data_IF_391123198695
#
_entry.id   IF_391123198695
#
_cell.length_a   1.000
_cell.length_b   1.000
_cell.length_c   1.000
_cell.angle_alpha   90.00
_cell.angle_beta   90.00
_cell.angle_gamma   90.00
#
_symmetry.space_group_name_H-M   'P 1'
#
loop_
_entity.id
_entity.type
_entity.pdbx_description
1 polymer ?
#
# COMPACT_ATOMS: atom_id res chain seq x y z
N UNK A 1 -21.93 -32.32 8.51
CA UNK A 1 -20.30 -31.45 8.50
C UNK A 1 -20.82 -29.88 8.76
N UNK A 2 -21.16 -29.12 9.74
CA UNK A 2 -21.10 -27.43 9.43
C UNK A 2 -19.61 -27.33 9.38
N UNK A 3 -19.38 -26.40 7.73
CA UNK A 3 -18.11 -26.05 7.09
C UNK A 3 -17.40 -25.26 8.55
N UNK A 4 -16.19 -25.22 8.77
CA UNK A 4 -15.50 -24.11 9.87
C UNK A 4 -15.54 -23.02 9.36
N UNK A 5 -16.25 -22.42 8.22
CA UNK A 5 -16.44 -21.24 8.13
C UNK A 5 -17.12 -20.10 8.98
N UNK A 6 -18.26 -21.24 9.97
CA UNK A 6 -18.88 -20.70 10.87
C UNK A 6 -18.30 -20.04 12.38
N UNK A 7 -16.43 -20.60 12.63
CA UNK A 7 -16.09 -20.10 13.55
C UNK A 7 -15.13 -18.60 13.16
N UNK A 8 -14.87 -18.29 12.14
CA UNK A 8 -14.34 -17.48 11.37
C UNK A 8 -15.97 -15.92 11.56
N UNK A 9 -17.10 -16.34 11.25
CA UNK A 9 -17.91 -15.38 11.45
C UNK A 9 -18.83 -15.90 12.43
N UNK A 10 -18.67 -15.37 13.81
CA UNK A 10 -19.71 -15.35 15.13
C UNK A 10 -20.52 -14.87 15.06
N UNK A 11 -22.01 -15.45 14.61
CA UNK A 11 -23.30 -14.60 14.50
C UNK A 11 -23.40 -13.43 14.62
N UNK A 12 -23.67 -12.70 13.68
CA UNK A 12 -24.84 -11.47 13.92
C UNK A 12 -23.54 -10.09 14.21
N UNK A 13 -23.20 -9.42 13.18
CA UNK A 13 -23.22 -8.35 13.11
C UNK A 13 -22.98 -7.88 11.57
N UNK A 14 -23.48 -7.60 10.65
CA UNK A 14 -23.75 -6.42 9.89
C UNK A 14 -23.34 -5.62 9.80
N UNK A 15 -21.99 -4.96 9.09
CA UNK A 15 -20.85 -3.73 9.70
C UNK A 15 -21.86 -2.06 9.57
N UNK A 16 -22.51 -2.53 10.86
CA UNK A 16 -22.23 -0.30 11.28
C UNK A 16 -21.55 -0.73 12.40
N UNK A 17 -19.92 0.39 11.72
CA UNK A 17 -19.00 0.79 12.73
C UNK A 17 -18.06 -0.03 13.44
N UNK A 18 -16.80 -0.38 12.96
CA UNK A 18 -15.22 -0.49 13.29
C UNK A 18 -15.21 1.38 13.73
N UNK A 19 -16.20 2.12 14.16
CA UNK A 19 -15.57 3.11 14.90
C UNK A 19 -15.34 2.95 16.24
N UNK A 20 -15.23 2.00 16.50
CA UNK A 20 -15.57 2.05 18.34
C UNK A 20 -13.85 1.88 18.95
N UNK A 21 -13.03 1.32 18.23
CA UNK A 21 -11.53 0.57 18.65
C UNK A 21 -10.54 1.40 18.61
N UNK A 22 -10.75 2.90 18.87
CA UNK A 22 -9.47 3.91 18.73
C UNK A 22 -10.03 4.55 20.08
N UNK A 23 -10.14 4.18 21.24
CA UNK A 23 -10.21 4.82 22.46
C UNK A 23 -10.20 6.71 22.80
N UNK A 24 -11.13 7.01 23.33
CA UNK A 24 -10.80 8.23 23.63
C UNK A 24 -10.19 8.36 25.11
N UNK A 25 -9.00 8.91 25.03
CA UNK A 25 -8.14 9.15 25.93
C UNK A 25 -7.74 10.76 26.10
N UNK A 26 -8.56 11.43 26.68
CA UNK A 26 -9.05 13.25 27.05
C UNK A 26 -7.54 13.12 28.34
N UNK A 27 -7.47 13.88 28.35
CA UNK A 27 -6.34 14.59 29.40
C UNK A 27 -6.05 15.46 29.31
N UNK A 28 -6.64 16.63 29.68
CA UNK A 28 -6.18 18.41 29.87
C UNK A 28 -4.69 18.43 30.54
N UNK A 29 -3.79 19.70 30.05
CA UNK A 29 -2.78 19.86 30.69
C UNK A 29 -2.14 21.13 29.97
N UNK A 30 -2.57 22.17 30.74
CA UNK A 30 -1.81 23.63 30.41
C UNK A 30 -0.49 23.66 30.76
N UNK A 31 0.61 24.72 29.48
CA UNK A 31 1.40 24.94 29.67
C UNK A 31 1.87 26.10 28.82
N UNK A 32 2.05 26.90 28.35
CA UNK A 32 2.40 28.19 27.95
C UNK A 32 3.96 28.21 27.98
N UNK A 33 4.65 27.94 26.36
CA UNK A 33 5.99 28.68 26.41
C UNK A 33 6.38 28.78 24.99
N UNK A 34 6.08 30.11 24.35
CA UNK A 34 6.63 30.79 23.29
C UNK A 34 8.09 30.82 23.14
N UNK A 35 8.18 29.93 22.15
CA UNK A 35 9.90 29.52 21.31
C UNK A 35 9.52 30.20 20.09
N UNK A 36 10.42 31.18 19.47
CA UNK A 36 10.33 31.34 17.75
C UNK A 36 10.56 30.32 16.99
N UNK A 37 10.09 30.44 16.09
CA UNK A 37 10.48 29.96 14.94
C UNK A 37 11.99 29.79 14.22
N UNK A 38 12.82 28.93 14.54
CA UNK A 38 14.12 28.84 13.85
C UNK A 38 13.31 28.85 12.56
N UNK A 39 14.05 29.55 11.55
CA UNK A 39 13.80 29.69 9.74
C UNK A 39 14.92 28.15 9.42
N UNK A 40 13.89 27.27 9.19
CA UNK A 40 14.20 26.16 8.32
C UNK A 40 14.84 25.97 7.17
N UNK A 41 16.54 26.40 6.53
CA UNK A 41 16.90 26.11 5.82
C UNK A 41 16.34 25.22 4.51
N UNK A 42 16.27 25.93 3.15
CA UNK A 42 15.45 25.10 2.33
C UNK A 42 16.19 23.78 2.34
N UNK A 43 15.73 22.62 2.17
CA UNK A 43 16.77 21.21 1.84
C UNK A 43 16.97 21.55 0.45
N UNK A 44 18.46 21.27 0.13
CA UNK A 44 18.88 20.90 -1.37
C UNK A 44 17.61 20.15 -1.90
N UNK A 45 17.05 19.87 -3.10
CA UNK A 45 16.16 18.82 -3.62
C UNK A 45 17.98 17.96 -4.18
N UNK A 46 17.62 16.92 -3.72
CA UNK A 46 18.77 16.10 -4.08
C UNK A 46 18.83 15.49 -5.24
N UNK A 47 19.90 16.01 -5.52
CA UNK A 47 19.93 15.36 -7.38
C UNK A 47 19.77 13.75 -8.06
N UNK A 48 18.90 13.12 -8.53
CA UNK A 48 18.91 11.72 -9.12
C UNK A 48 19.13 11.41 -10.08
N UNK A 49 19.88 10.42 -10.33
CA UNK A 49 20.24 9.79 -11.74
C UNK A 49 19.07 8.77 -11.99
N UNK A 50 19.61 8.97 -13.45
CA UNK A 50 18.08 7.92 -14.32
C UNK A 50 18.97 7.45 -15.32
N UNK A 51 18.30 6.05 -15.07
CA UNK A 51 18.91 4.65 -16.16
C UNK A 51 17.42 4.60 -16.85
N UNK A 52 18.21 4.36 -18.05
CA UNK A 52 17.30 3.98 -19.02
C UNK A 52 17.69 3.01 -19.90
N UNK A 53 17.47 1.32 -19.78
CA UNK A 53 17.14 0.28 -19.99
C UNK A 53 16.98 0.22 -21.76
N UNK A 54 15.72 0.47 -21.58
CA UNK A 54 14.60 0.35 -23.36
C UNK A 54 14.46 1.94 -23.39
N UNK A 55 14.91 2.36 -24.37
CA UNK A 55 14.05 3.58 -24.79
C UNK A 55 15.32 4.29 -26.40
N UNK A 56 14.77 5.06 -26.74
CA UNK A 56 15.35 5.62 -28.16
C UNK A 56 16.85 5.59 -27.61
N UNK A 57 17.78 6.02 -26.64
CA UNK A 57 19.21 5.73 -26.50
C UNK A 57 18.78 5.39 -25.02
N UNK A 58 18.90 4.31 -25.03
CA UNK A 58 20.13 3.33 -23.43
C UNK A 58 20.77 4.30 -23.26
N UNK A 59 20.88 4.41 -21.81
CA UNK A 59 22.09 5.06 -21.16
C UNK A 59 21.82 5.60 -19.86
N UNK A 60 22.81 6.16 -19.17
CA UNK A 60 22.76 6.63 -17.63
C UNK A 60 22.83 8.36 -17.42
N UNK A 61 21.89 9.01 -17.17
CA UNK A 61 21.18 10.57 -17.34
C UNK A 61 21.12 11.40 -16.22
N UNK A 62 21.50 12.47 -16.08
CA UNK A 62 21.39 13.67 -14.64
C UNK A 62 20.25 14.25 -15.03
N UNK A 63 19.56 14.26 -15.37
CA UNK A 63 18.36 15.00 -15.41
C UNK A 63 16.92 14.25 -15.70
N UNK A 64 16.46 14.42 -14.88
CA UNK A 64 14.75 13.77 -15.48
C UNK A 64 14.08 14.33 -17.32
N UNK A 65 14.72 15.71 -17.49
CA UNK A 65 14.27 15.98 -18.78
C UNK A 65 14.92 15.10 -20.03
N UNK A 66 16.71 14.72 -19.68
CA UNK A 66 16.94 13.80 -20.68
C UNK A 66 16.22 12.66 -20.76
N UNK A 67 15.91 11.96 -19.68
CA UNK A 67 15.22 10.37 -19.28
C UNK A 67 14.03 10.28 -20.17
N UNK A 68 13.42 11.53 -19.84
CA UNK A 68 12.03 11.41 -20.42
C UNK A 68 12.41 11.76 -21.91
N UNK A 69 13.13 12.38 -22.75
CA UNK A 69 13.04 13.14 -24.01
C UNK A 69 13.41 11.22 -24.55
N UNK A 70 13.96 10.19 -23.81
CA UNK A 70 14.41 8.92 -24.43
C UNK A 70 13.33 8.20 -23.98
N UNK A 71 12.29 8.09 -23.46
CA UNK A 71 11.60 7.34 -22.69
C UNK A 71 9.90 7.82 -23.29
N UNK A 72 9.33 9.20 -24.16
CA UNK A 72 8.74 9.54 -24.38
C UNK A 72 8.04 9.02 -25.30
N UNK A 73 7.12 8.59 -25.67
CA UNK A 73 6.41 8.11 -26.90
C UNK A 73 7.38 6.44 -27.50
N UNK A 74 8.31 5.78 -26.49
CA UNK A 74 8.88 4.27 -26.91
C UNK A 74 7.66 3.23 -26.19
N UNK A 75 7.75 2.45 -26.90
CA UNK A 75 6.99 1.01 -26.39
C UNK A 75 7.58 0.32 -25.81
N UNK A 76 7.29 0.17 -23.99
CA UNK A 76 7.51 -0.66 -23.27
C UNK A 76 8.98 -0.21 -22.78
N UNK A 77 8.87 1.14 -22.63
CA UNK A 77 10.38 1.80 -22.61
C UNK A 77 10.56 1.46 -20.77
N UNK A 78 11.98 0.86 -20.38
CA UNK A 78 12.46 0.16 -19.16
C UNK A 78 13.66 1.47 -18.62
N UNK A 79 12.98 2.29 -17.32
CA UNK A 79 13.80 2.91 -17.09
C UNK A 79 13.64 3.18 -15.51
N UNK A 80 14.75 3.74 -14.54
CA UNK A 80 14.85 4.23 -13.08
C UNK A 80 15.22 5.05 -12.53
N UNK A 81 14.87 6.10 -11.44
CA UNK A 81 15.87 6.83 -11.04
C UNK A 81 16.36 6.33 -9.88
N UNK A 82 17.77 6.75 -9.58
CA UNK A 82 18.91 6.31 -8.37
C UNK A 82 19.44 7.57 -7.74
N UNK A 83 19.94 7.56 -6.31
CA UNK A 83 19.78 8.38 -5.86
C UNK A 83 21.47 8.56 -6.07
N UNK A 84 22.96 7.95 -6.43
CA UNK A 84 23.67 8.27 -7.14
C UNK A 84 24.51 7.80 -8.18
N UNK A 85 25.26 8.46 -8.86
CA UNK A 85 25.80 7.89 -10.44
C UNK A 85 26.22 6.86 -10.30
N UNK A 86 27.02 6.37 -9.07
CA UNK A 86 27.82 5.04 -9.17
C UNK A 86 26.91 3.87 -9.22
N UNK A 87 25.75 4.11 -8.31
CA UNK A 87 24.10 2.98 -8.32
C UNK A 87 23.90 2.95 -10.08
N UNK A 88 23.69 4.17 -10.28
CA UNK A 88 22.97 3.90 -12.05
C UNK A 88 23.64 3.09 -12.74
N UNK A 89 25.28 3.39 -12.82
CA UNK A 89 25.70 3.22 -13.89
C UNK A 89 26.22 1.87 -13.60
N UNK A 90 26.09 1.05 -11.98
CA UNK A 90 26.02 -0.18 -11.87
C UNK A 90 24.86 -1.17 -12.43
N UNK A 91 23.56 -0.31 -12.15
CA UNK A 91 22.88 -1.05 -12.94
C UNK A 91 22.32 -0.70 -14.48
N UNK A 92 22.90 -0.07 -14.83
CA UNK A 92 23.23 0.05 -16.47
C UNK A 92 23.96 -1.16 -16.99
N UNK A 93 24.86 -1.08 -16.14
CA UNK A 93 26.21 -2.21 -16.63
C UNK A 93 25.77 -3.51 -16.30
N UNK A 94 24.90 -4.42 -15.34
CA UNK A 94 24.22 -5.16 -15.48
C UNK A 94 23.05 -5.21 -16.08
N UNK A 95 22.63 -4.41 -16.40
CA UNK A 95 21.23 -4.52 -17.46
C UNK A 95 19.99 -4.96 -16.48
N UNK A 96 19.14 -4.68 -17.35
CA UNK A 96 17.68 -4.80 -17.26
C UNK A 96 17.50 -5.81 -15.98
N UNK A 97 17.60 -6.93 -16.73
CA UNK A 97 17.41 -8.31 -16.10
C UNK A 97 18.31 -8.30 -14.37
N UNK A 98 19.42 -8.17 -15.02
CA UNK A 98 20.29 -8.41 -13.84
C UNK A 98 19.75 -7.63 -12.76
N UNK A 99 19.60 -6.20 -13.25
CA UNK A 99 19.45 -5.17 -12.04
C UNK A 99 17.96 -5.92 -11.32
N UNK A 100 17.01 -5.66 -12.13
CA UNK A 100 15.61 -6.13 -11.47
C UNK A 100 16.07 -7.62 -10.83
N UNK A 101 16.53 -8.78 -11.05
CA UNK A 101 17.28 -9.98 -10.30
C UNK A 101 17.46 -9.52 -9.20
N UNK A 102 18.25 -8.88 -8.82
CA UNK A 102 19.38 -8.25 -7.67
C UNK A 102 18.24 -7.20 -6.95
N UNK A 103 17.47 -6.38 -7.27
CA UNK A 103 16.39 -5.55 -6.52
C UNK A 103 15.25 -5.81 -6.47
N UNK A 104 14.99 -7.33 -6.75
CA UNK A 104 14.22 -7.76 -6.62
C UNK A 104 14.12 -8.26 -4.93
N UNK A 105 13.67 -7.70 -4.40
CA UNK A 105 13.81 -7.86 -3.02
C UNK A 105 13.99 -8.89 -2.27
N UNK A 106 14.81 -9.26 -1.50
CA UNK A 106 14.56 -10.63 -0.88
C UNK A 106 13.24 -10.21 -0.21
N UNK A 107 12.35 -10.18 -0.26
CA UNK A 107 11.21 -10.68 0.14
C UNK A 107 11.37 -11.69 0.81
N UNK A 108 11.90 -12.00 1.94
CA UNK A 108 12.36 -12.96 2.99
C UNK A 108 10.85 -13.50 2.83
N UNK A 109 10.52 -14.03 2.00
CA UNK A 109 9.64 -15.19 1.89
C UNK A 109 9.34 -15.53 0.38
N UNK A 110 10.06 -16.86 -0.22
CA UNK A 110 10.09 -16.82 -1.35
C UNK A 110 8.34 -17.66 -1.20
N UNK A 111 7.92 -17.32 -2.38
CA UNK A 111 6.37 -17.87 -2.34
C UNK A 111 6.78 -18.97 -3.20
N UNK A 112 7.54 -20.44 -2.44
CA UNK A 112 7.84 -21.42 -3.27
C UNK A 112 6.50 -22.47 -3.32
N UNK A 113 5.12 -21.74 -3.45
CA UNK A 113 4.11 -22.22 -4.07
C UNK A 113 3.18 -22.09 -4.76
N UNK A 114 2.98 -22.79 -6.38
CA UNK A 114 2.82 -22.92 -7.39
C UNK A 114 1.48 -22.11 -7.03
N UNK A 115 0.59 -22.08 -5.83
CA UNK A 115 -0.51 -21.54 -5.83
C UNK A 115 -0.66 -20.70 -4.05
N UNK A 116 -1.58 -19.39 -4.43
CA UNK A 116 -1.88 -18.95 -3.05
C UNK A 116 -2.59 -19.75 -1.73
N UNK A 117 -1.61 -19.62 -0.65
CA UNK A 117 -2.00 -19.84 0.34
C UNK A 117 -3.85 -19.12 0.87
N UNK A 118 -4.23 -20.37 0.74
CA UNK A 118 -6.06 -20.52 1.16
C UNK A 118 -6.19 -19.90 2.12
N UNK A 119 -5.83 -20.58 3.57
CA UNK A 119 -6.26 -19.53 4.67
C UNK A 119 -5.60 -18.05 4.64
N UNK A 120 -6.05 -17.49 4.06
CA UNK A 120 -6.11 -16.04 3.86
C UNK A 120 -7.11 -15.36 3.55
N UNK A 121 -6.73 -13.45 3.74
CA UNK A 121 -7.45 -12.48 3.63
C UNK A 121 -6.74 -11.84 2.08
N UNK A 122 -7.66 -11.60 0.75
CA UNK A 122 -7.24 -10.80 0.10
C UNK A 122 -8.09 -9.31 0.17
N UNK A 123 -7.30 -8.36 0.06
CA UNK A 123 -7.65 -7.04 0.15
C UNK A 123 -7.36 -6.38 -1.11
N UNK A 124 -7.94 -5.43 -1.49
CA UNK A 124 -8.22 -4.54 -2.54
C UNK A 124 -9.07 -3.51 -2.23
N UNK A 125 -8.95 -1.91 -2.78
CA UNK A 125 -9.53 -0.46 -3.12
C UNK A 125 -9.86 -0.87 -4.90
N UNK A 126 -10.87 -0.03 -5.12
CA UNK A 126 -11.66 0.68 -6.15
C UNK A 126 -11.58 2.17 -6.44
N UNK A 127 -11.44 3.11 -6.92
CA UNK A 127 -11.47 4.29 -7.26
C UNK A 127 -11.99 4.92 -8.56
N UNK A 128 -12.98 5.49 -8.83
CA UNK A 128 -12.90 5.99 -9.86
C UNK A 128 -12.48 7.18 -10.38
N UNK A 129 -11.52 7.55 -10.28
CA UNK A 129 -10.71 8.61 -10.91
C UNK A 129 -9.34 8.45 -10.32
N UNK A 130 -8.51 9.53 -10.05
CA UNK A 130 -7.21 9.66 -8.73
C UNK A 130 -6.93 11.14 -8.56
N UNK A 131 -7.55 12.02 -7.72
CA UNK A 131 -8.72 11.41 -7.07
C UNK A 131 -10.08 11.30 -7.56
N UNK A 132 -11.20 10.49 -6.86
CA UNK A 132 -12.24 9.66 -7.19
C UNK A 132 -13.11 9.43 -5.99
N UNK A 133 -14.26 8.59 -6.40
CA UNK A 133 -14.69 8.02 -5.10
C UNK A 133 -14.12 7.05 -4.90
N UNK A 134 -13.69 6.13 -3.49
CA UNK A 134 -13.00 5.49 -3.60
C UNK A 134 -13.86 4.45 -2.68
N UNK A 135 -13.40 3.00 -2.21
CA UNK A 135 -13.68 1.99 -1.42
C UNK A 135 -12.78 0.90 -1.41
N UNK A 136 -12.99 0.20 0.01
CA UNK A 136 -12.07 -0.84 -0.52
C UNK A 136 -12.98 -2.31 0.59
N UNK A 137 -11.99 -3.51 0.31
CA UNK A 137 -12.61 -4.67 0.83
C UNK A 137 -11.50 -5.27 1.30
N UNK A 138 -11.92 -6.59 2.26
CA UNK A 138 -11.84 -7.90 2.57
C UNK A 138 -12.60 -8.94 1.77
N UNK A 139 -11.70 -10.20 1.38
CA UNK A 139 -12.55 -11.15 1.28
C UNK A 139 -11.71 -12.35 1.74
N UNK A 140 -11.93 -13.25 2.03
CA UNK A 140 -11.58 -14.31 2.54
C UNK A 140 -11.58 -15.31 1.63
N UNK A 141 -10.46 -15.95 1.28
CA UNK A 141 -9.94 -16.84 0.21
C UNK A 141 -10.60 -17.89 -0.22
N UNK A 142 -10.73 -19.01 0.64
CA UNK A 142 -11.37 -20.26 0.51
C UNK A 142 -12.95 -20.21 0.35
N UNK A 143 -14.06 -19.39 0.83
CA UNK A 143 -15.19 -18.97 0.95
C UNK A 143 -15.53 -17.55 -0.01
N UNK A 144 -14.57 -16.70 -0.56
CA UNK A 144 -15.01 -15.81 -1.20
C UNK A 144 -15.75 -15.33 -0.93
N UNK A 145 -15.85 -14.96 0.53
CA UNK A 145 -16.64 -14.14 0.83
C UNK A 145 -16.20 -12.91 1.38
N UNK A 146 -16.69 -11.84 1.27
CA UNK A 146 -17.05 -10.19 1.72
C UNK A 146 -16.66 -10.26 3.36
N UNK A 147 -15.55 -10.21 3.45
CA UNK A 147 -15.41 -10.25 5.36
C UNK A 147 -15.53 -8.46 5.60
N UNK A 148 -15.06 -7.54 5.20
CA UNK A 148 -15.64 -6.33 5.31
C UNK A 148 -15.79 -5.44 3.78
N UNK A 149 -16.34 -3.99 3.94
CA UNK A 149 -16.28 -3.02 2.57
C UNK A 149 -16.56 -2.27 3.49
N UNK A 150 -15.83 -1.13 2.72
CA UNK A 150 -15.71 0.49 3.33
C UNK A 150 -16.27 1.52 2.39
N UNK A 151 -16.29 2.57 2.83
CA UNK A 151 -16.86 3.73 1.86
C UNK A 151 -18.46 3.32 1.26
N UNK A 152 -18.43 4.11 0.36
CA UNK A 152 -18.00 5.09 -0.61
C UNK A 152 -17.42 6.19 0.06
N UNK A 153 -16.16 6.81 0.08
CA UNK A 153 -15.58 8.05 0.28
C UNK A 153 -15.44 8.62 -0.96
N UNK A 154 -15.93 10.43 -1.02
CA UNK A 154 -16.20 11.10 -2.33
C UNK A 154 -14.99 11.16 -2.68
N UNK A 155 -13.82 11.40 -1.87
CA UNK A 155 -12.62 11.85 -2.86
C UNK A 155 -11.49 10.90 -2.00
N UNK A 156 -10.62 9.99 -3.12
CA UNK A 156 -9.81 9.04 -2.14
C UNK A 156 -8.73 8.76 -3.60
N UNK A 157 -8.19 7.85 -3.43
CA UNK A 157 -7.20 7.71 -3.77
C UNK A 157 -7.01 5.72 -4.15
N UNK A 158 -6.83 4.82 -4.86
CA UNK A 158 -6.56 3.69 -5.01
C UNK A 158 -5.39 2.89 -4.04
N UNK A 159 -4.32 3.90 -3.66
CA UNK A 159 -3.22 3.27 -3.06
C UNK A 159 -3.98 3.76 -1.48
N UNK A 160 -4.52 4.97 -0.77
CA UNK A 160 -5.17 5.00 0.09
C UNK A 160 -6.04 4.06 0.34
N UNK A 161 -6.73 3.24 -0.79
CA UNK A 161 -7.76 2.33 -0.22
C UNK A 161 -7.23 1.07 0.42
N UNK A 162 -6.33 0.75 -0.73
CA UNK A 162 -5.72 -0.11 -0.16
C UNK A 162 -4.85 -0.28 0.76
N UNK A 163 -4.46 0.49 1.16
CA UNK A 163 -3.54 1.00 2.82
C UNK A 163 -4.54 0.53 3.48
N UNK A 164 -5.32 1.30 3.87
CA UNK A 164 -6.50 1.39 4.61
C UNK A 164 -7.47 -0.75 4.66
N UNK A 165 -7.41 -1.13 3.22
CA UNK A 165 -7.62 -2.42 3.55
C UNK A 165 -6.77 -2.93 4.06
N UNK A 166 -5.53 -2.99 4.08
CA UNK A 166 -4.35 -3.80 4.76
C UNK A 166 -4.24 -3.74 6.49
N UNK A 167 -4.77 -2.47 6.69
CA UNK A 167 -4.46 -2.16 8.29
C UNK A 167 -5.51 -2.24 8.35
N UNK A 168 -6.68 -2.09 8.22
CA UNK A 168 -8.18 -3.07 8.41
C UNK A 168 -8.37 -4.47 8.25
N UNK A 169 -7.52 -5.38 8.12
CA UNK A 169 -7.24 -6.43 8.04
C UNK A 169 -6.14 -7.02 8.89
N UNK A 170 -5.17 -6.38 9.03
CA UNK A 170 -4.31 -6.56 10.18
C UNK A 170 -5.26 -6.29 11.72
N UNK A 171 -6.10 -5.05 11.95
CA UNK A 171 -6.56 -5.13 13.05
C UNK A 171 -7.51 -6.01 12.78
N UNK A 172 -8.18 -6.59 12.56
CA UNK A 172 -8.74 -7.69 12.61
C UNK A 172 -8.55 -9.02 13.11
N UNK A 173 -7.88 -9.74 12.14
CA UNK A 173 -6.71 -10.70 12.49
C UNK A 173 -6.90 -10.76 14.03
N UNK A 174 -5.94 -9.49 14.37
CA UNK A 174 -5.48 -9.32 15.78
C UNK A 174 -6.70 -9.09 16.55
N UNK A 175 -7.99 -8.61 16.56
CA UNK A 175 -9.01 -8.43 17.56
C UNK A 175 -9.78 -10.12 17.38
N UNK A 176 -9.77 -10.74 16.63
CA UNK A 176 -10.58 -12.11 16.48
C UNK A 176 -9.40 -13.50 17.08
N UNK A 177 -8.29 -13.02 17.00
CA UNK A 177 -7.24 -14.13 17.20
C UNK A 177 -6.60 -14.88 16.18
N UNK A 178 -7.22 -14.50 14.95
CA UNK A 178 -6.85 -15.40 13.65
C UNK A 178 -5.54 -15.56 13.32
N UNK A 179 -4.27 -15.83 13.85
CA UNK A 179 -3.43 -15.51 13.95
C UNK A 179 -2.66 -16.79 12.49
N UNK A 180 -3.24 -17.54 12.47
CA UNK A 180 -2.93 -18.39 11.36
C UNK A 180 -3.26 -17.63 10.03
N UNK A 181 -3.99 -16.58 9.84
CA UNK A 181 -4.46 -16.12 8.74
C UNK A 181 -3.18 -15.11 7.60
N UNK A 182 -2.96 -14.92 6.45
CA UNK A 182 -2.19 -14.61 5.86
C UNK A 182 -2.60 -13.18 5.26
N UNK A 183 -1.78 -12.14 4.67
CA UNK A 183 -3.16 -10.67 3.90
C UNK A 183 -2.08 -11.16 2.73
N UNK A 184 -3.00 -11.30 1.14
CA UNK A 184 -2.68 -10.76 0.30
C UNK A 184 -2.97 -9.13 -0.29
N UNK A 185 -2.35 -8.05 -0.76
CA UNK A 185 -2.58 -6.92 -1.30
C UNK A 185 -2.25 -7.36 -2.85
N UNK A 186 -2.71 -6.84 -3.90
CA UNK A 186 -1.50 -6.71 -5.49
C UNK A 186 -1.12 -5.51 -5.39
N UNK A 187 -0.88 -4.45 -4.06
CA UNK A 187 -0.38 -3.19 -4.07
C UNK A 187 0.87 -3.13 -3.55
N UNK A 188 1.84 -3.34 -4.48
CA UNK A 188 3.53 -3.15 -3.88
C UNK A 188 3.63 -1.46 -2.89
N UNK A 189 3.14 -0.49 -3.24
CA UNK A 189 2.59 0.45 -2.90
C UNK A 189 2.21 0.78 -1.74
N UNK A 190 1.31 -0.18 -1.58
CA UNK A 190 0.60 -0.32 -0.09
C UNK A 190 0.75 -0.84 1.09
N UNK A 191 1.47 -2.09 0.25
CA UNK A 191 2.86 -2.83 1.25
C UNK A 191 3.68 -2.13 1.74
N UNK A 192 4.20 -1.28 0.70
CA UNK A 192 5.41 -0.37 1.88
C UNK A 192 4.86 0.69 2.11
N UNK A 193 3.93 1.20 2.05
CA UNK A 193 3.59 2.30 3.20
C UNK A 193 3.32 1.43 4.44
N UNK A 194 2.65 0.35 4.77
CA UNK A 194 2.56 -0.27 5.94
C UNK A 194 3.43 -0.48 6.68
N UNK A 195 4.44 -1.27 5.72
CA UNK A 195 6.09 -1.15 6.14
C UNK A 195 6.84 -0.36 6.90
N UNK A 196 6.13 0.80 6.37
CA UNK A 196 6.94 2.23 6.95
C UNK A 196 5.61 2.95 7.95
N UNK A 197 4.82 2.25 8.18
CA UNK A 197 3.75 2.76 9.20
C UNK A 197 3.62 4.54 8.68
N UNK A 198 3.47 4.31 7.57
CA UNK A 198 2.98 6.22 7.02
C UNK A 198 2.46 5.53 5.23
N UNK A 199 0.85 6.39 5.71
CA UNK A 199 0.27 7.01 4.36
C UNK A 199 1.02 7.77 3.69
N UNK A 200 1.62 7.81 2.45
CA UNK A 200 2.66 9.01 1.90
C UNK A 200 1.90 9.26 0.66
N UNK A 201 0.77 9.39 0.98
CA UNK A 201 -0.05 10.37 -0.02
C UNK A 201 -0.72 11.94 -0.61
N UNK A 202 -0.61 11.95 -1.68
CA UNK A 202 0.02 13.78 -2.25
C UNK A 202 -1.37 14.18 -1.90
N UNK A 203 -2.56 13.18 -1.94
CA UNK A 203 -4.36 14.15 -1.54
C UNK A 203 -4.02 15.45 -0.58
N UNK A 204 -4.34 16.69 -0.90
CA UNK A 204 -4.99 17.51 0.35
C UNK A 204 -6.18 17.03 1.18
N UNK A 205 -5.63 17.75 2.33
CA UNK A 205 -6.60 17.67 3.52
C UNK A 205 -7.18 18.91 3.01
N UNK A 206 -8.57 18.82 2.95
CA UNK A 206 -9.89 19.55 2.70
C UNK A 206 -11.10 18.95 3.45
N UNK A 207 -12.18 20.06 3.40
CA UNK A 207 -13.03 19.44 3.85
C UNK A 207 -13.73 18.19 3.84
N UNK A 208 -13.47 17.98 2.68
CA UNK A 208 -13.90 17.08 1.51
C UNK A 208 -13.58 15.71 1.99
N UNK A 209 -12.00 15.86 2.16
CA UNK A 209 -11.34 14.37 2.47
C UNK A 209 -11.05 14.36 4.09
N UNK A 210 -11.55 15.48 4.61
CA UNK A 210 -11.53 15.53 6.46
C UNK A 210 -11.80 14.05 7.13
N UNK A 211 -12.77 13.38 6.43
CA UNK A 211 -12.97 11.91 7.23
C UNK A 211 -12.09 10.83 6.77
N UNK A 212 -11.50 10.79 5.42
CA UNK A 212 -10.32 10.19 5.17
C UNK A 212 -9.56 9.98 5.84
N UNK A 213 -8.95 11.50 5.82
CA UNK A 213 -7.49 11.65 7.00
C UNK A 213 -7.50 11.49 8.22
N UNK A 214 -8.55 11.56 8.62
CA UNK A 214 -9.04 10.84 9.84
C UNK A 214 -8.99 9.10 10.12
N UNK A 215 -9.22 8.82 9.25
CA UNK A 215 -9.20 6.89 8.60
C UNK A 215 -7.36 6.83 8.76
N UNK A 216 -6.50 7.75 7.74
CA UNK A 216 -5.35 7.54 7.55
C UNK A 216 -4.81 7.54 9.14
N UNK A 217 -5.01 8.44 9.50
CA UNK A 217 -4.37 9.00 11.35
C UNK A 217 -4.43 7.95 11.68
N UNK A 218 -5.52 7.23 11.80
CA UNK A 218 -6.29 6.46 12.98
C UNK A 218 -5.31 5.04 12.69
N UNK A 219 -5.35 4.67 10.94
CA UNK A 219 -4.36 3.57 10.66
C UNK A 219 -3.28 3.63 11.12
N UNK A 220 -2.45 5.05 10.71
CA UNK A 220 -0.96 5.37 11.02
C UNK A 220 -0.28 4.45 12.49
N UNK A 221 -1.59 5.37 13.49
CA UNK A 221 -0.96 5.41 15.21
C UNK A 221 -1.61 4.02 15.28
N UNK A 222 -2.64 3.20 14.74
CA UNK A 222 -2.68 1.59 15.45
C UNK A 222 -0.73 0.58 14.58
N UNK A 223 -0.35 0.91 13.28
CA UNK A 223 0.35 0.53 13.24
C UNK A 223 2.00 0.51 13.99
N UNK A 224 1.53 2.26 14.62
CA UNK A 224 2.84 2.52 15.16
C UNK A 224 2.67 1.88 17.02
N UNK A 225 1.43 1.53 16.98
CA UNK A 225 1.04 1.21 19.02
C UNK A 225 0.75 -0.21 18.54
N UNK A 226 0.96 -0.97 17.84
CA UNK A 226 0.62 -2.25 17.70
C UNK A 226 1.79 -3.44 16.96
N UNK A 227 1.91 -4.53 17.12
CA UNK A 227 3.27 -5.29 16.88
C UNK A 227 2.16 -5.95 16.03
N UNK A 228 2.66 -6.46 14.70
CA UNK A 228 1.96 -7.57 14.03
C UNK A 228 2.25 -8.74 13.50
N UNK A 229 1.79 -10.09 13.86
CA UNK A 229 2.80 -11.04 13.33
C UNK A 229 2.65 -11.32 11.95
N UNK A 230 1.16 -10.80 11.77
CA UNK A 230 0.16 -11.44 10.65
C UNK A 230 1.26 -11.16 9.05
N UNK A 231 1.70 -12.34 8.04
CA UNK A 231 2.24 -12.05 7.18
C UNK A 231 1.66 -11.45 6.18
N UNK A 232 2.32 -10.62 5.26
CA UNK A 232 1.88 -9.83 4.09
C UNK A 232 1.98 -10.23 2.88
N UNK A 233 1.34 -10.37 1.86
CA UNK A 233 2.36 -11.25 0.82
C UNK A 233 1.55 -10.31 -0.46
N UNK A 234 2.21 -10.22 -1.56
CA UNK A 234 1.64 -9.33 -2.72
C UNK A 234 1.51 -10.62 -3.45
N UNK A 235 0.28 -10.31 -3.74
CA UNK A 235 -0.67 -11.11 -4.85
C UNK A 235 -0.06 -10.69 -6.23
N UNK A 236 0.09 -12.51 -6.79
CA UNK A 236 0.76 -12.47 -8.23
C UNK A 236 -0.17 -12.61 -9.20
N UNK A 237 -0.64 -11.16 -9.67
CA UNK A 237 -1.90 -11.21 -10.51
C UNK A 237 -1.29 -12.27 -12.28
N UNK A 238 -0.34 -11.83 -12.42
CA UNK A 238 0.19 -12.71 -13.49
C UNK A 238 0.13 -13.96 -13.82
N UNK A 239 0.18 -14.23 -12.64
CA UNK A 239 -0.05 -16.38 -12.16
C UNK A 239 -1.40 -17.02 -11.74
N UNK A 240 -1.57 -15.75 -10.89
CA UNK A 240 -3.45 -16.16 -10.01
C UNK A 240 -4.64 -15.78 -10.58
N UNK A 241 -4.69 -14.85 -11.58
CA UNK A 241 -5.28 -13.91 -12.01
C UNK A 241 -5.48 -12.29 -11.43
N UNK A 242 -6.83 -12.04 -11.26
CA UNK A 242 -7.55 -10.81 -10.40
C UNK A 242 -7.42 -11.60 -9.42
N UNK A 243 -7.00 -10.22 -8.37
CA UNK A 243 -7.15 -10.81 -6.63
C UNK A 243 -8.80 -10.81 -6.25
N UNK A 244 -9.03 -11.83 -5.41
CA UNK A 244 -10.30 -11.64 -5.26
C UNK A 244 -11.32 -10.74 -5.18
N UNK A 245 -10.45 -9.90 -4.28
CA UNK A 245 -11.43 -8.39 -3.39
C UNK A 245 -11.47 -7.65 -4.93
N UNK A 246 -10.56 -7.83 -6.11
CA UNK A 246 -11.02 -7.03 -7.13
C UNK A 246 -12.69 -6.81 -7.30
N UNK A 247 -12.84 -5.22 -7.08
CA UNK A 247 -13.97 -4.86 -7.64
C UNK A 247 -14.76 -5.25 -9.59
N UNK A 248 -13.56 -5.64 -10.11
CA UNK A 248 -14.81 -5.78 -11.37
C UNK A 248 -14.78 -4.40 -12.32
N UNK A 249 -14.16 -3.58 -11.65
CA UNK A 249 -14.77 -2.02 -12.37
C UNK A 249 -13.05 -1.26 -13.51
N UNK A 250 -12.99 -2.30 -13.87
CA UNK A 250 -11.70 -1.87 -14.89
C UNK A 250 -12.59 -1.66 -16.53
N UNK A 251 -12.97 -0.38 -16.69
CA UNK A 251 -12.93 0.27 -17.66
C UNK A 251 -12.42 0.61 -18.71
#
# INVERSE_FOLDING_TARGET
MPSDDAALIGAGAVARGIVVLLGTASTMGDGSKRLHPRASKPMAKQQKWYVVWAGHEPGVYETWAECQRQTQGYPKALFKSFESRSEALRAYEEGFQGFSRRHRAPSGMESSTEAPIEEALAVDAACSGNPGVMEYRGVYLPSRRVIFEMGPFTKGTNNIGEFLAIVHALALIEKQGLSQLVIYSDSQTALGWVRKKRCKTLLERTAETAQLFDLIERAERWLQTHTYTTPLYKWDTVRWGEIPADYGRKG
#
